data_IF_371916941917
#
_entry.id   IF_371916941917
#
_cell.length_a   1.000
_cell.length_b   1.000
_cell.length_c   1.000
_cell.angle_alpha   90.00
_cell.angle_beta   90.00
_cell.angle_gamma   90.00
#
_symmetry.space_group_name_H-M   'P 1'
#
loop_
_entity.id
_entity.type
_entity.pdbx_description
1 polymer ?
#
# COMPACT_ATOMS: atom_id res chain seq x y z
N UNK A 1 -12.42 -1.23 -24.82
CA UNK A 1 -13.32 -0.98 -23.83
C UNK A 1 -12.86 0.32 -22.91
N UNK A 2 -14.09 1.23 -22.79
CA UNK A 2 -13.89 2.06 -22.37
C UNK A 2 -14.30 2.41 -20.97
N UNK A 3 -13.57 2.72 -20.22
CA UNK A 3 -14.41 2.97 -18.48
C UNK A 3 -15.66 4.00 -18.84
N UNK A 4 -16.91 3.70 -18.17
CA UNK A 4 -17.83 4.49 -18.44
C UNK A 4 -18.66 4.64 -16.45
N UNK A 5 -19.07 5.24 -15.87
CA UNK A 5 -19.65 5.89 -14.65
C UNK A 5 -21.11 5.00 -14.74
N UNK A 6 -21.81 5.77 -16.07
CA UNK A 6 -22.95 5.45 -16.74
C UNK A 6 -23.52 4.55 -16.65
N UNK A 7 -22.35 3.16 -17.63
CA UNK A 7 -22.15 2.29 -17.57
C UNK A 7 -22.41 1.15 -16.77
N UNK A 8 -21.38 1.59 -15.24
CA UNK A 8 -21.48 1.11 -14.02
C UNK A 8 -22.46 1.20 -13.51
N UNK A 9 -22.94 2.31 -13.04
CA UNK A 9 -24.55 2.41 -13.04
C UNK A 9 -25.37 1.74 -13.20
N UNK A 10 -25.66 1.75 -14.76
CA UNK A 10 -26.98 0.46 -15.42
C UNK A 10 -26.31 -1.15 -15.07
N UNK A 11 -25.56 -1.24 -15.24
CA UNK A 11 -24.93 -2.58 -14.39
C UNK A 11 -25.51 -2.97 -13.28
N UNK A 12 -25.57 -1.99 -12.13
CA UNK A 12 -25.73 -2.32 -11.26
C UNK A 12 -27.06 -2.01 -10.42
N UNK A 13 -27.83 -1.20 -11.41
CA UNK A 13 -29.52 -1.18 -11.24
C UNK A 13 -29.70 -2.31 -11.94
N UNK A 14 -29.46 -2.99 -13.06
CA UNK A 14 -29.73 -4.23 -12.91
C UNK A 14 -29.50 -5.45 -12.92
N UNK A 15 -28.28 -5.62 -11.99
CA UNK A 15 -27.87 -6.77 -11.39
C UNK A 15 -29.30 -7.24 -10.46
N UNK A 16 -29.02 -8.42 -9.67
CA UNK A 16 -29.99 -8.80 -9.09
C UNK A 16 -29.43 -8.72 -7.71
N UNK A 17 -27.98 -8.91 -6.89
CA UNK A 17 -27.10 -8.90 -6.10
C UNK A 17 -25.56 -8.05 -6.47
N UNK A 18 -25.13 -7.60 -6.10
CA UNK A 18 -23.99 -6.57 -6.46
C UNK A 18 -22.78 -7.11 -5.24
N UNK A 19 -21.92 -7.46 -5.79
CA UNK A 19 -20.59 -7.66 -5.29
C UNK A 19 -19.11 -6.69 -5.84
N UNK A 20 -19.25 -5.67 -4.71
CA UNK A 20 -18.43 -4.53 -5.19
C UNK A 20 -16.87 -4.35 -4.53
N UNK A 21 -16.17 -4.90 -5.27
CA UNK A 21 -14.41 -4.07 -4.48
C UNK A 21 -14.20 -3.05 -4.89
N UNK A 22 -13.29 -2.27 -4.22
CA UNK A 22 -12.75 -1.02 -4.93
C UNK A 22 -12.61 0.27 -3.53
N UNK A 23 -12.61 1.19 -4.56
CA UNK A 23 -12.42 3.06 -3.65
C UNK A 23 -13.50 2.88 -2.83
N UNK A 24 -14.23 3.55 -1.80
CA UNK A 24 -15.02 4.55 -1.40
C UNK A 24 -16.07 4.64 -1.99
N UNK A 25 -16.01 5.26 -3.28
CA UNK A 25 -16.23 5.56 -4.82
C UNK A 25 -17.09 4.43 -4.95
N UNK A 26 -16.38 3.55 -4.78
CA UNK A 26 -17.23 2.24 -5.81
C UNK A 26 -18.56 1.86 -4.89
N UNK A 27 -18.20 1.46 -3.76
CA UNK A 27 -18.93 0.67 -2.46
C UNK A 27 -19.86 1.61 -2.21
N UNK A 28 -19.58 3.29 -2.08
CA UNK A 28 -21.08 4.21 -1.86
C UNK A 28 -22.12 3.99 -3.20
N UNK A 29 -21.18 3.65 -4.33
CA UNK A 29 -22.34 3.51 -5.68
C UNK A 29 -23.22 2.35 -5.62
N UNK A 30 -22.62 1.12 -5.52
CA UNK A 30 -23.36 -0.12 -4.79
C UNK A 30 -24.18 -0.02 -3.93
N UNK A 31 -23.55 0.28 -2.73
CA UNK A 31 -24.97 0.43 -1.89
C UNK A 31 -26.29 1.61 -2.23
N UNK A 32 -25.94 2.38 -2.98
CA UNK A 32 -26.93 3.40 -3.08
C UNK A 32 -27.71 2.90 -4.56
N UNK A 33 -26.90 1.65 -5.23
CA UNK A 33 -28.36 1.74 -6.19
C UNK A 33 -29.47 0.93 -6.14
N UNK A 34 -29.77 1.32 -5.18
CA UNK A 34 -30.89 0.44 -4.57
C UNK A 34 -31.18 -1.44 -4.55
N UNK A 35 -30.28 -1.95 -4.95
CA UNK A 35 -29.89 -3.03 -5.04
C UNK A 35 -29.44 -3.86 -3.47
N UNK A 36 -29.17 -5.41 -3.17
CA UNK A 36 -28.81 -6.04 -2.56
C UNK A 36 -27.13 -5.88 -2.59
N UNK A 37 -26.54 -5.17 -2.50
CA UNK A 37 -24.78 -5.40 -2.30
C UNK A 37 -24.40 -5.64 -0.91
N UNK A 38 -23.15 -6.12 -1.46
CA UNK A 38 -22.06 -6.27 -0.72
C UNK A 38 -20.25 -6.22 -1.28
N UNK A 39 -19.97 -4.50 -0.42
CA UNK A 39 -19.31 -3.94 -0.42
C UNK A 39 -17.80 -4.08 0.43
N UNK A 40 -16.40 -3.93 -0.49
CA UNK A 40 -15.43 -4.16 -0.23
C UNK A 40 -14.22 -2.74 -0.44
N UNK A 41 -14.30 -2.25 0.50
CA UNK A 41 -13.27 -0.97 0.78
C UNK A 41 -11.84 -0.85 0.83
N UNK A 42 -11.15 -0.21 0.66
CA UNK A 42 -9.38 -0.39 0.85
C UNK A 42 -8.86 -1.01 2.09
N UNK A 43 -7.96 -1.91 1.71
CA UNK A 43 -7.31 -2.68 3.21
C UNK A 43 -6.79 -1.76 3.48
N UNK A 44 -6.66 -2.01 5.01
CA UNK A 44 -5.03 -1.81 5.47
C UNK A 44 -4.29 -3.16 6.09
N UNK A 45 -3.96 -3.75 6.01
CA UNK A 45 -3.02 -5.36 6.36
C UNK A 45 -1.66 -4.92 6.83
N UNK A 46 -1.93 -4.93 8.17
CA UNK A 46 -0.80 -4.91 9.05
C UNK A 46 0.04 -6.90 9.07
N UNK A 47 1.31 -6.20 9.55
CA UNK A 47 2.08 -7.85 9.47
C UNK A 47 2.78 -7.50 10.98
N UNK A 48 2.80 -8.88 11.02
CA UNK A 48 3.40 -8.71 12.71
C UNK A 48 4.50 -10.03 13.11
N UNK A 49 5.81 -9.54 13.06
CA UNK A 49 6.39 -10.60 12.74
C UNK A 49 7.19 -10.62 14.58
N UNK A 50 6.98 -11.81 15.47
CA UNK A 50 7.15 -11.66 16.57
C UNK A 50 8.63 -12.67 16.63
N UNK A 51 9.14 -13.21 17.86
CA UNK A 51 10.16 -13.52 18.26
C UNK A 51 10.16 -15.23 17.43
N UNK A 52 8.94 -16.15 17.76
CA UNK A 52 9.16 -17.18 17.04
C UNK A 52 9.05 -17.43 15.40
N UNK A 53 9.33 -16.09 14.83
CA UNK A 53 9.44 -16.03 12.89
C UNK A 53 10.98 -16.27 12.85
N UNK A 54 10.73 -16.87 11.54
CA UNK A 54 11.70 -16.98 10.54
C UNK A 54 11.90 -15.80 10.03
N UNK A 55 12.83 -14.91 10.44
CA UNK A 55 12.96 -12.96 10.73
C UNK A 55 13.37 -13.62 8.87
N UNK A 56 14.27 -14.17 8.13
CA UNK A 56 14.41 -14.47 6.79
C UNK A 56 13.58 -14.57 5.36
N UNK A 57 12.67 -15.66 6.24
CA UNK A 57 11.34 -15.92 5.30
C UNK A 57 10.68 -14.82 5.07
N UNK A 58 10.08 -14.27 6.67
CA UNK A 58 9.18 -13.44 6.98
C UNK A 58 9.35 -11.66 6.62
N UNK A 59 10.49 -11.47 6.09
CA UNK A 59 11.13 -10.33 5.69
C UNK A 59 10.73 -10.86 4.20
N UNK A 60 11.29 -11.55 3.88
CA UNK A 60 11.26 -11.82 2.15
C UNK A 60 9.50 -12.06 1.65
N UNK A 61 9.00 -12.99 2.48
CA UNK A 61 7.36 -12.56 2.11
C UNK A 61 6.53 -11.16 1.66
N UNK A 62 6.82 -10.26 3.11
CA UNK A 62 6.37 -9.05 3.15
C UNK A 62 7.04 -7.87 1.93
N UNK A 63 8.44 -8.73 1.48
CA UNK A 63 8.76 -7.48 0.09
C UNK A 63 8.16 -8.24 -0.84
N UNK A 64 7.80 -9.89 -1.52
CA UNK A 64 7.36 -10.08 -2.40
C UNK A 64 6.32 -9.51 -2.56
N UNK A 65 4.88 -10.05 -1.27
CA UNK A 65 3.99 -9.46 -1.75
C UNK A 65 3.77 -7.88 -1.53
N UNK A 66 4.47 -6.78 -1.09
CA UNK A 66 4.43 -5.14 -1.16
C UNK A 66 4.71 -5.10 -2.05
N UNK A 67 5.76 -5.59 -3.07
CA UNK A 67 7.10 -5.25 -4.33
C UNK A 67 5.61 -5.78 -5.46
N UNK A 68 4.64 -6.75 -5.29
CA UNK A 68 3.87 -7.08 -6.15
C UNK A 68 2.91 -5.92 -7.08
N UNK A 69 3.21 -5.86 -8.19
CA UNK A 69 2.36 -5.01 -8.77
C UNK A 69 2.66 -3.28 -8.26
N UNK A 70 3.40 -3.10 -8.15
CA UNK A 70 4.76 -1.72 -7.39
C UNK A 70 3.22 -1.52 -6.07
N UNK A 71 2.75 -2.86 -5.25
CA UNK A 71 2.08 -1.88 -4.32
C UNK A 71 0.68 -1.80 -4.47
N UNK A 72 0.11 -1.82 -5.53
CA UNK A 72 -1.30 -1.42 -6.07
C UNK A 72 -1.98 -2.31 -5.52
N UNK A 73 -2.05 -3.70 -5.28
CA UNK A 73 -2.78 -4.64 -4.79
C UNK A 73 -3.08 -4.26 -3.28
N UNK A 74 -5.03 -4.47 -3.03
CA UNK A 74 -5.03 -3.87 -1.75
C UNK A 74 -4.89 -4.86 -0.37
N UNK A 75 -4.36 -6.35 -0.93
CA UNK A 75 -3.79 -6.97 0.11
C UNK A 75 -2.25 -7.00 0.34
N UNK A 76 -1.48 -6.44 -0.30
CA UNK A 76 -0.14 -5.98 0.90
C UNK A 76 -0.51 -5.11 1.58
N UNK A 77 0.73 -5.57 2.39
CA UNK A 77 1.32 -5.31 3.62
C UNK A 77 1.10 -3.41 3.84
N UNK A 78 0.06 -2.90 4.30
CA UNK A 78 0.83 -1.34 4.85
C UNK A 78 1.03 -1.17 5.75
N UNK A 79 1.63 -2.15 6.86
CA UNK A 79 2.48 -1.55 7.92
C UNK A 79 3.19 -3.16 8.73
N UNK A 80 4.02 -3.14 9.18
CA UNK A 80 4.96 -4.13 10.19
C UNK A 80 5.20 -3.69 11.16
N UNK A 81 4.55 -4.57 11.78
CA UNK A 81 4.81 -4.44 13.66
C UNK A 81 5.91 -5.27 13.97
N UNK A 82 6.76 -4.73 14.92
CA UNK A 82 7.90 -5.98 15.39
C UNK A 82 8.39 -5.94 16.65
N UNK A 83 8.28 -7.20 17.22
CA UNK A 83 9.08 -6.64 18.93
C UNK A 83 10.32 -6.79 18.73
N UNK A 84 10.07 -5.84 19.51
CA UNK A 84 11.69 -4.81 19.76
C UNK A 84 12.78 -5.72 20.34
N UNK A 85 12.56 -7.39 20.87
CA UNK A 85 13.72 -8.22 20.64
C UNK A 85 14.49 -7.98 19.45
N UNK A 86 13.52 -8.08 18.11
CA UNK A 86 13.89 -8.46 17.50
C UNK A 86 13.87 -7.82 16.21
N UNK A 87 13.70 -6.41 16.44
CA UNK A 87 13.50 -5.30 15.88
C UNK A 87 14.85 -4.78 14.66
N UNK A 88 16.59 -5.24 15.78
CA UNK A 88 17.64 -4.75 15.08
C UNK A 88 17.73 -5.82 13.86
N UNK A 89 17.68 -7.01 14.01
CA UNK A 89 17.53 -8.12 13.10
C UNK A 89 16.43 -8.11 11.90
N UNK A 90 15.55 -7.68 12.44
CA UNK A 90 14.50 -7.85 11.14
C UNK A 90 15.04 -6.17 10.21
N UNK A 91 14.97 -5.29 10.66
CA UNK A 91 15.71 -4.26 10.06
C UNK A 91 16.82 -4.11 9.34
N UNK A 92 17.55 -4.76 9.65
CA UNK A 92 19.03 -5.66 8.91
C UNK A 92 18.80 -6.16 7.71
N UNK A 93 17.60 -6.84 7.55
CA UNK A 93 17.59 -7.97 7.07
C UNK A 93 16.42 -7.45 5.79
N UNK A 94 15.62 -6.67 6.09
CA UNK A 94 14.82 -5.17 5.42
C UNK A 94 15.95 -5.10 4.27
N UNK A 95 17.08 -3.83 4.90
CA UNK A 95 17.85 -3.33 4.17
C UNK A 95 18.64 -4.32 3.61
N UNK A 96 19.09 -5.55 3.65
CA UNK A 96 20.06 -6.43 3.19
C UNK A 96 18.92 -6.81 1.81
N UNK A 97 17.81 -6.85 1.76
CA UNK A 97 16.99 -7.06 1.05
C UNK A 97 16.76 -6.00 -0.39
N UNK A 98 17.51 -4.82 0.08
CA UNK A 98 17.14 -3.49 -0.86
C UNK A 98 16.26 -2.63 -0.33
N UNK A 99 15.34 -2.49 0.77
CA UNK A 99 14.62 -1.53 1.22
C UNK A 99 15.31 -0.52 1.62
N UNK A 100 15.27 0.96 1.79
CA UNK A 100 15.71 2.26 2.09
C UNK A 100 14.65 2.50 2.98
N UNK A 101 15.35 2.90 4.36
CA UNK A 101 14.84 3.59 5.77
C UNK A 101 14.59 4.92 5.32
N UNK A 102 13.66 5.60 5.02
CA UNK A 102 13.67 6.89 4.81
C UNK A 102 14.34 8.10 6.50
N UNK A 103 14.92 8.87 5.99
CA UNK A 103 15.39 9.59 7.73
C UNK A 103 14.39 10.90 7.61
N UNK A 104 14.21 11.52 8.50
CA UNK A 104 12.54 12.15 8.52
C UNK A 104 12.53 13.14 7.94
N UNK A 105 14.10 13.84 7.38
CA UNK A 105 13.76 14.83 6.07
C UNK A 105 13.37 14.54 4.79
N UNK A 106 13.93 13.03 4.31
CA UNK A 106 13.22 12.76 3.36
C UNK A 106 11.72 11.93 3.58
N UNK A 107 11.51 11.57 4.48
CA UNK A 107 10.41 11.09 5.20
C UNK A 107 9.44 12.15 4.35
N UNK A 108 9.50 13.58 5.01
CA UNK A 108 8.17 14.78 4.81
C UNK A 108 8.81 15.00 3.28
N UNK A 109 9.26 15.27 2.58
CA UNK A 109 9.47 15.34 1.36
C UNK A 109 9.09 14.22 0.26
N UNK A 110 8.54 12.64 0.82
CA UNK A 110 8.31 11.50 -0.37
C UNK A 110 6.62 11.19 0.48
N UNK A 111 5.92 12.19 2.10
CA UNK A 111 5.03 12.33 2.23
C UNK A 111 4.18 13.41 1.38
N UNK A 112 4.86 14.66 1.31
CA UNK A 112 4.02 15.80 0.64
C UNK A 112 3.97 15.47 -1.24
N UNK A 113 4.66 14.21 -1.76
CA UNK A 113 5.21 13.95 -2.97
C UNK A 113 3.80 13.11 -2.87
N UNK A 114 3.48 11.69 -2.53
CA UNK A 114 2.47 11.00 -1.58
C UNK A 114 0.73 11.84 -2.05
N UNK A 115 1.41 12.87 -0.60
CA UNK A 115 -0.72 13.21 -0.47
C UNK A 115 -0.29 15.11 -1.08
N UNK A 116 -1.38 15.09 -2.03
CA UNK A 116 -1.64 16.10 -2.38
C UNK A 116 -3.16 16.80 -1.72
N UNK A 117 -2.74 18.17 -0.80
CA UNK A 117 -4.27 18.47 -0.21
C UNK A 117 -4.88 17.67 0.05
N UNK A 118 -4.00 16.62 1.22
CA UNK A 118 -4.84 15.14 1.61
C UNK A 118 -5.72 14.27 1.33
N UNK A 119 -5.46 14.69 -0.45
CA UNK A 119 -5.71 13.30 -1.18
C UNK A 119 -4.44 12.27 -2.13
N UNK A 120 -4.60 11.13 -2.30
CA UNK A 120 -3.65 10.68 -3.22
C UNK A 120 -3.32 10.76 -4.17
N UNK A 121 -1.91 11.52 -4.44
CA UNK A 121 -1.11 12.05 -5.60
C UNK A 121 -1.50 11.03 -6.66
N UNK A 122 -2.25 10.83 -8.11
CA UNK A 122 -2.65 9.86 -8.82
C UNK A 122 -0.97 9.46 -9.70
N UNK A 123 -0.61 10.33 -9.53
CA UNK A 123 0.79 9.93 -10.42
C UNK A 123 1.77 9.23 -9.89
N UNK A 124 1.59 8.40 -8.24
CA UNK A 124 2.73 7.92 -7.55
C UNK A 124 2.12 6.58 -7.78
N UNK A 125 0.97 6.37 -8.23
CA UNK A 125 -0.01 4.88 -8.04
C UNK A 125 0.53 3.78 -9.28
N UNK A 126 1.13 2.67 -8.81
CA UNK A 126 1.47 1.66 -9.47
C UNK A 126 3.13 1.89 -10.13
N UNK A 127 3.71 3.59 -9.69
CA UNK A 127 5.18 3.59 -9.60
C UNK A 127 6.12 2.82 -8.86
N UNK A 128 7.27 2.46 -8.89
CA UNK A 128 8.61 1.81 -8.80
C UNK A 128 9.18 2.96 -7.06
N UNK A 129 9.38 2.59 -6.26
CA UNK A 129 9.51 2.60 -5.14
C UNK A 129 11.21 4.42 -5.35
N UNK A 130 12.05 3.68 -6.44
CA UNK A 130 12.87 4.64 -6.62
C UNK A 130 12.64 6.02 -7.86
N UNK A 131 11.25 5.26 -8.46
CA UNK A 131 10.67 6.90 -9.23
C UNK A 131 9.62 7.60 -8.44
N UNK A 132 8.83 7.09 -7.42
CA UNK A 132 8.68 7.93 -5.86
C UNK A 132 9.39 8.72 -5.17
N UNK A 133 10.81 7.92 -5.06
CA UNK A 133 12.08 9.00 -4.45
C UNK A 133 12.71 9.97 -5.25
N UNK A 134 12.17 9.79 -6.86
CA UNK A 134 12.59 11.23 -7.33
C UNK A 134 12.00 11.77 -7.55
N UNK A 135 10.87 11.94 -7.68
CA UNK A 135 9.56 12.59 -7.87
C UNK A 135 9.34 13.41 -6.36
N UNK A 136 10.09 12.86 -5.06
CA UNK A 136 10.03 13.53 -3.94
C UNK A 136 11.76 13.98 -3.80
N UNK A 137 12.73 13.99 -4.18
CA UNK A 137 13.92 14.52 -4.17
C UNK A 137 14.53 13.84 -3.42
N UNK A 138 14.52 12.41 -3.61
CA UNK A 138 15.53 11.95 -2.45
C UNK A 138 15.92 10.92 -3.43
N UNK A 139 17.51 11.29 -2.77
CA UNK A 139 18.02 9.83 -3.77
C UNK A 139 18.16 8.83 -2.69
N UNK A 140 18.14 7.18 -3.46
CA UNK A 140 18.11 6.67 -3.12
C UNK A 140 18.64 5.29 -4.23
N UNK A 141 19.54 4.49 -3.75
CA UNK A 141 19.98 3.49 -4.68
C UNK A 141 18.87 3.30 -5.45
N UNK A 142 19.19 2.80 -7.14
CA UNK A 142 18.34 1.97 -7.90
C UNK A 142 17.82 1.14 -8.01
N UNK A 143 18.05 0.61 -7.33
CA UNK A 143 17.50 -0.74 -7.12
C UNK A 143 16.78 -0.98 -6.11
N UNK A 144 16.55 0.08 -5.08
CA UNK A 144 15.57 0.49 -4.34
C UNK A 144 13.97 -0.45 -4.17
N UNK A 145 14.05 -1.41 -3.65
CA UNK A 145 12.72 -2.11 -3.83
C UNK A 145 10.94 -1.27 -2.96
N UNK A 146 11.77 -1.09 -1.89
CA UNK A 146 10.44 -0.28 -1.16
C UNK A 146 10.81 0.43 -0.23
N UNK A 147 10.24 1.85 -0.18
CA UNK A 147 11.13 2.68 0.90
C UNK A 147 10.21 2.79 2.28
N UNK A 148 10.93 2.35 3.64
CA UNK A 148 10.29 2.15 4.16
C UNK A 148 10.08 3.26 5.70
N UNK A 149 9.04 3.92 6.41
CA UNK A 149 8.78 4.64 7.39
C UNK A 149 9.15 3.63 8.79
N UNK A 150 9.79 3.94 9.67
CA UNK A 150 9.78 3.51 10.93
C UNK A 150 8.87 4.44 11.88
N UNK A 151 7.88 3.95 12.66
CA UNK A 151 6.65 4.66 13.40
C UNK A 151 7.55 3.65 14.42
N UNK A 152 8.29 4.88 15.30
CA UNK A 152 8.30 4.23 16.95
C UNK A 152 6.76 4.96 17.52
N UNK A 153 6.36 3.61 18.37
CA UNK A 153 5.92 4.04 19.62
C UNK A 153 6.65 3.60 20.83
N UNK A 154 6.32 4.64 21.32
CA UNK A 154 6.99 4.52 22.90
C UNK A 154 5.69 3.93 23.51
#
# INVERSE_FOLDING_TARGET
>A
DIPSLDLTNMVMQNADIILATGGPGMVKAAYSSGKPAVGVGPGNTPAIIDDSADIRLAVNSIIHSKTFDNGMICASEQSVTVLESIYKKVKEEFLYRGCYFLKPDELEKVRKTILINGALNAKIVGQKAAAIAEMAGVAVPPDTKEQLQVLHRR
#
